data_IF_386373794007
#
_entry.id   IF_386373794007
#
_cell.length_a   1.000
_cell.length_b   1.000
_cell.length_c   1.000
_cell.angle_alpha   90.00
_cell.angle_beta   90.00
_cell.angle_gamma   90.00
#
_symmetry.space_group_name_H-M   'P 1'
#
loop_
_entity.id
_entity.type
_entity.pdbx_description
1 polymer ?
#
# COMPACT_ATOMS: atom_id res chain seq x y z
N UNK A 1 -10.46 -23.19 9.42
CA UNK A 1 -10.06 -22.35 8.53
C UNK A 1 -11.56 -21.05 8.26
N UNK A 2 -10.86 -20.15 8.72
CA UNK A 2 -11.35 -18.77 8.56
C UNK A 2 -10.64 -18.10 7.07
N UNK A 3 -12.04 -18.29 6.05
CA UNK A 3 -11.80 -17.91 4.89
C UNK A 3 -11.71 -16.57 4.43
N UNK A 4 -11.36 -15.92 3.63
CA UNK A 4 -11.08 -14.74 2.80
C UNK A 4 -12.81 -14.31 3.42
N UNK A 5 -12.25 -12.77 4.39
CA UNK A 5 -13.87 -12.07 4.58
C UNK A 5 -13.99 -11.11 3.97
N UNK A 6 -15.23 -10.87 3.42
CA UNK A 6 -15.02 -9.33 2.55
C UNK A 6 -14.77 -7.84 3.80
N UNK A 7 -14.11 -6.86 3.46
CA UNK A 7 -13.59 -5.65 4.55
C UNK A 7 -13.82 -4.76 3.29
N UNK A 8 -13.75 -3.79 3.82
CA UNK A 8 -13.77 -2.04 3.03
C UNK A 8 -12.23 -1.60 3.74
N UNK A 9 -11.85 -1.33 2.79
CA UNK A 9 -10.31 -0.71 2.93
C UNK A 9 -10.35 0.99 3.74
N UNK A 10 -9.63 0.99 4.39
CA UNK A 10 -9.90 2.34 5.54
C UNK A 10 -9.01 3.52 5.02
N UNK A 11 -8.26 3.44 3.98
CA UNK A 11 -7.71 4.30 2.92
C UNK A 11 -8.55 4.74 1.77
N UNK A 12 -9.01 3.52 1.08
CA UNK A 12 -9.83 4.24 -0.20
C UNK A 12 -11.19 3.98 -0.29
N UNK A 13 -11.65 3.11 0.75
CA UNK A 13 -13.20 3.00 0.80
C UNK A 13 -13.89 1.58 -0.09
N UNK A 14 -12.82 0.77 -0.89
CA UNK A 14 -13.16 -0.15 -2.11
C UNK A 14 -12.99 -1.02 -0.71
N UNK A 15 -14.39 -2.08 -0.84
CA UNK A 15 -14.41 -3.39 -0.65
C UNK A 15 -13.26 -4.16 -1.49
N UNK A 16 -12.88 -5.12 -0.39
CA UNK A 16 -11.91 -6.60 -0.67
C UNK A 16 -12.03 -7.76 0.22
N UNK A 17 -11.12 -9.01 -0.41
CA UNK A 17 -11.18 -9.88 0.92
C UNK A 17 -9.88 -9.31 1.41
N UNK A 18 -10.14 -9.50 2.78
CA UNK A 18 -9.41 -9.66 4.38
C UNK A 18 -9.30 -11.25 4.46
N UNK A 19 -8.20 -11.61 4.27
CA UNK A 19 -8.21 -13.12 5.23
C UNK A 19 -7.91 -14.16 4.51
N UNK A 20 -7.19 -15.12 5.63
CA UNK A 20 -6.67 -16.32 4.42
C UNK A 20 -5.49 -16.79 4.36
N UNK A 21 -4.97 -17.98 3.78
CA UNK A 21 -3.54 -17.98 3.36
C UNK A 21 -3.15 -17.32 2.55
N UNK A 22 -4.14 -15.95 2.02
CA UNK A 22 -3.69 -15.01 0.94
C UNK A 22 -4.17 -13.65 1.55
N UNK A 23 -3.12 -13.36 2.49
CA UNK A 23 -2.73 -12.39 3.12
C UNK A 23 -1.92 -11.80 1.93
N UNK A 24 -2.29 -10.16 1.75
CA UNK A 24 -1.70 -9.25 0.87
C UNK A 24 -0.55 -8.90 1.11
N UNK A 25 -0.51 -8.47 2.99
CA UNK A 25 0.70 -8.15 3.57
C UNK A 25 2.04 -9.05 3.45
N UNK A 26 1.86 -10.47 3.67
CA UNK A 26 2.50 -11.47 3.25
C UNK A 26 3.24 -11.37 2.34
N UNK A 27 2.34 -11.30 1.45
CA UNK A 27 3.07 -11.40 -0.58
C UNK A 27 3.57 -10.61 -0.94
N UNK A 28 3.38 -8.65 -0.62
CA UNK A 28 3.45 -7.90 -1.57
C UNK A 28 5.30 -7.22 -0.61
N UNK A 29 5.93 -8.28 0.01
CA UNK A 29 7.18 -8.00 0.26
C UNK A 29 6.93 -6.20 1.24
N UNK A 30 6.08 -6.23 2.39
CA UNK A 30 6.15 -5.25 2.57
C UNK A 30 7.44 -4.92 3.68
N UNK A 31 7.95 -3.85 3.89
CA UNK A 31 8.81 -3.96 4.71
C UNK A 31 8.61 -3.42 6.57
N UNK A 32 9.59 -3.89 7.68
CA UNK A 32 8.75 -3.58 8.92
C UNK A 32 8.56 -1.88 9.01
N UNK A 33 9.39 -0.96 8.75
CA UNK A 33 9.17 0.41 8.57
C UNK A 33 7.71 0.94 7.51
N UNK A 34 7.56 0.03 6.64
CA UNK A 34 5.85 0.56 6.22
C UNK A 34 4.94 -0.26 6.90
N UNK A 35 5.20 -1.44 7.82
CA UNK A 35 4.47 -1.89 8.46
C UNK A 35 3.85 -1.47 9.48
N UNK A 36 5.14 -0.53 10.76
CA UNK A 36 5.05 0.23 11.84
C UNK A 36 4.08 1.44 11.03
N UNK A 37 4.10 2.28 10.00
CA UNK A 37 3.49 3.16 9.21
C UNK A 37 2.23 3.15 8.93
N UNK A 38 1.94 1.77 8.50
CA UNK A 38 0.16 1.60 8.26
C UNK A 38 -0.29 1.00 10.05
N UNK A 39 0.20 0.39 10.75
CA UNK A 39 -0.14 0.69 11.90
C UNK A 39 -0.62 1.36 12.57
N UNK A 40 0.37 2.41 12.81
CA UNK A 40 -0.02 3.60 13.08
C UNK A 40 -1.05 4.66 12.87
N UNK A 41 -1.25 4.40 11.30
CA UNK A 41 -2.45 5.16 10.68
C UNK A 41 -3.69 4.54 10.39
N UNK A 42 -3.64 3.26 10.40
CA UNK A 42 -4.90 2.34 9.96
C UNK A 42 -4.90 1.30 11.22
N UNK A 43 -6.26 1.31 11.20
CA UNK A 43 -6.30 0.39 12.70
C UNK A 43 -6.98 -0.95 12.08
N UNK A 44 -8.05 -0.96 10.83
CA UNK A 44 -8.71 -2.27 9.32
C UNK A 44 -7.58 -1.99 8.84
N UNK A 45 -8.14 -3.41 7.92
CA UNK A 45 -7.10 -3.49 7.21
C UNK A 45 -6.93 -2.98 5.96
N UNK A 46 -6.47 -2.64 5.06
CA UNK A 46 -5.70 -1.97 3.70
C UNK A 46 -5.67 -3.00 2.28
N UNK A 47 -6.62 -2.44 1.49
CA UNK A 47 -6.49 -3.53 0.10
C UNK A 47 -5.08 -3.41 -0.72
N UNK A 48 -5.00 -4.69 -1.16
CA UNK A 48 -4.29 -5.12 -2.00
C UNK A 48 -3.76 -4.54 -3.12
N UNK A 49 -4.34 -2.87 -3.90
CA UNK A 49 -4.11 -1.20 -4.47
C UNK A 49 -3.43 -0.87 -3.27
N UNK A 50 -3.55 -0.56 -2.35
CA UNK A 50 -3.09 0.40 -1.41
C UNK A 50 -1.68 0.13 -0.91
N UNK A 51 -2.00 -1.37 -0.61
CA UNK A 51 -0.57 -2.44 0.14
C UNK A 51 0.62 -2.04 -1.21
N UNK A 52 0.55 -2.42 -1.97
CA UNK A 52 1.07 -2.30 -3.65
C UNK A 52 1.32 -1.29 -3.75
N UNK A 53 0.84 0.02 -3.72
CA UNK A 53 1.70 1.41 -3.53
C UNK A 53 2.44 2.04 -2.45
N UNK A 54 1.84 1.34 -1.23
CA UNK A 54 2.97 0.84 -0.01
C UNK A 54 4.39 0.26 -0.44
N UNK A 55 4.10 -0.52 -0.70
CA UNK A 55 5.03 -1.81 -1.30
C UNK A 55 6.03 -0.84 -2.25
N UNK A 56 5.44 -0.43 -3.51
CA UNK A 56 6.16 0.57 -4.53
C UNK A 56 6.61 1.96 -4.03
N UNK A 57 6.51 2.29 -2.42
CA UNK A 57 6.56 3.49 -1.90
C UNK A 57 5.92 4.79 -2.71
N UNK A 58 4.84 4.65 -3.39
CA UNK A 58 4.03 6.15 -3.89
C UNK A 58 3.60 6.59 -2.44
N UNK A 59 3.39 5.16 -1.63
CA UNK A 59 2.81 6.02 -0.18
C UNK A 59 2.75 5.52 0.53
N UNK A 60 3.66 6.04 1.93
CA UNK A 60 4.33 5.65 3.05
C UNK A 60 5.18 6.20 4.13
N UNK A 61 6.16 5.14 4.63
CA UNK A 61 7.28 6.72 5.57
C UNK A 61 8.02 7.20 4.24
N UNK A 62 7.89 7.83 3.89
CA UNK A 62 9.10 9.11 2.67
C UNK A 62 10.21 8.99 3.18
N UNK A 63 11.18 8.44 3.22
CA UNK A 63 12.94 8.45 3.56
C UNK A 63 12.97 9.90 2.83
N UNK A 64 12.59 10.71 2.05
CA UNK A 64 12.94 12.19 2.07
C UNK A 64 12.64 12.41 0.42
N UNK A 65 11.92 13.24 0.42
CA UNK A 65 10.86 13.63 -0.98
C UNK A 65 11.63 14.43 -1.92
N UNK A 66 12.74 13.65 -2.63
CA UNK A 66 13.33 14.56 -4.13
C UNK A 66 14.03 13.24 -5.02
N UNK A 67 13.23 12.46 -5.75
CA UNK A 67 13.23 11.25 -6.81
C UNK A 67 12.41 10.82 -7.75
N UNK A 68 11.79 11.93 -7.87
CA UNK A 68 10.99 11.30 -9.39
C UNK A 68 10.90 12.81 -10.19
N UNK A 69 12.24 13.25 -10.47
CA UNK A 69 12.52 14.12 -11.70
C UNK A 69 11.33 13.75 -12.79
N UNK A 70 10.78 14.88 -12.82
CA UNK A 70 10.13 15.27 -14.04
C UNK A 70 10.66 15.17 -15.36
N UNK A 71 10.01 14.24 -16.13
CA UNK A 71 9.99 13.63 -16.98
C UNK A 71 8.85 13.72 -17.97
N UNK A 72 8.56 15.21 -18.58
CA UNK A 72 7.63 15.35 -19.59
C UNK A 72 8.11 17.02 -19.69
N UNK A 73 9.22 17.78 -20.16
CA UNK A 73 8.79 19.03 -20.13
C UNK A 73 10.66 18.80 -20.59
N UNK A 74 11.15 18.30 -21.91
CA UNK A 74 11.85 19.07 -23.01
C UNK A 74 11.99 17.84 -24.15
N UNK A 75 11.55 18.57 -25.12
CA UNK A 75 12.16 17.98 -26.71
C UNK A 75 11.02 18.12 -27.55
N UNK A 76 10.81 19.62 -28.74
CA UNK A 76 11.58 20.39 -28.95
C UNK A 76 11.04 20.81 -30.57
N UNK A 77 10.72 21.88 -30.46
CA UNK A 77 11.02 23.11 -31.46
C UNK A 77 11.18 23.46 -32.60
#
# INVERSE_FOLDING_TARGET
MRGPTQKTCERCGHDFECGGYQCWCGKLGITEAQMDWIAVRYKECLCSNCLVKIAAGEIGPQPDSTSKKQDDRARQS
#
